data_IF_067480223890
#
_entry.id   IF_067480223890
#
_cell.length_a   1.000
_cell.length_b   1.000
_cell.length_c   1.000
_cell.angle_alpha   90.00
_cell.angle_beta   90.00
_cell.angle_gamma   90.00
#
_symmetry.space_group_name_H-M   'P 1'
#
loop_
_entity.id
_entity.type
_entity.pdbx_description
1 polymer ?
#
# COMPACT_ATOMS: atom_id res chain seq x y z
N UNK A 1 11.26 19.61 6.90
CA UNK A 1 10.04 19.72 5.53
C UNK A 1 10.35 18.90 4.47
N UNK A 2 10.07 18.00 3.59
CA UNK A 2 10.42 17.20 2.43
C UNK A 2 9.36 17.89 1.45
N UNK A 3 9.98 18.88 0.53
CA UNK A 3 9.61 19.31 -0.37
C UNK A 3 9.40 18.27 -1.34
N UNK A 4 8.36 18.31 -2.05
CA UNK A 4 8.51 17.43 -3.64
C UNK A 4 9.09 18.24 -4.85
N UNK A 5 10.21 17.26 -5.29
CA UNK A 5 10.70 17.80 -6.86
C UNK A 5 10.65 17.26 -7.57
N UNK A 6 10.82 17.23 -9.09
CA UNK A 6 10.86 16.01 -9.76
C UNK A 6 12.51 15.14 -9.51
N UNK A 7 13.16 15.56 -9.08
CA UNK A 7 14.71 14.85 -8.70
C UNK A 7 14.55 14.30 -7.75
N UNK A 8 13.34 13.95 -7.09
CA UNK A 8 13.10 13.75 -5.51
C UNK A 8 11.73 12.53 -5.21
N UNK A 9 10.76 13.17 -6.70
CA UNK A 9 9.14 12.20 -6.13
C UNK A 9 9.70 10.73 -6.02
N UNK A 10 10.58 10.26 -6.80
CA UNK A 10 10.53 8.90 -6.35
C UNK A 10 11.00 8.36 -5.54
N UNK A 11 12.13 9.16 -5.00
CA UNK A 11 12.59 9.00 -3.37
C UNK A 11 11.75 9.11 -2.05
N UNK A 12 10.00 10.06 -2.79
CA UNK A 12 9.22 10.23 -1.46
C UNK A 12 8.10 9.18 -1.76
N UNK A 13 7.87 8.49 -3.26
CA UNK A 13 7.54 6.91 -3.38
C UNK A 13 7.41 6.45 -2.69
N UNK A 14 8.91 6.06 -2.81
CA UNK A 14 9.39 5.05 -2.47
C UNK A 14 9.59 4.84 -0.77
N UNK A 15 9.51 5.89 0.07
CA UNK A 15 9.31 6.26 1.61
C UNK A 15 7.56 5.83 1.74
N UNK A 16 7.21 6.12 1.14
CA UNK A 16 5.47 6.00 1.44
C UNK A 16 5.48 4.56 1.08
N UNK A 17 5.75 3.94 -0.21
CA UNK A 17 5.57 2.23 -0.40
C UNK A 17 6.10 1.69 0.67
N UNK A 18 7.25 1.95 1.59
CA UNK A 18 7.96 1.41 2.26
C UNK A 18 7.09 1.34 3.64
N UNK A 19 6.16 2.55 4.00
CA UNK A 19 5.36 2.59 4.97
C UNK A 19 4.46 2.15 5.26
N UNK A 20 3.96 1.74 3.75
CA UNK A 20 2.53 1.56 3.18
C UNK A 20 2.64 0.03 3.73
N UNK A 21 3.61 -0.71 3.10
CA UNK A 21 4.06 -2.05 3.25
C UNK A 21 3.93 -2.41 4.57
N UNK A 22 4.59 -1.58 5.67
CA UNK A 22 4.98 -1.73 6.63
C UNK A 22 3.50 -1.94 7.45
N UNK A 23 2.79 -0.28 7.44
CA UNK A 23 1.31 -0.94 8.02
C UNK A 23 0.40 -1.84 7.12
N UNK A 24 0.86 -2.41 6.36
CA UNK A 24 -0.64 -3.61 5.81
C UNK A 24 0.12 -4.85 6.69
N UNK A 25 1.28 -5.30 7.49
CA UNK A 25 1.36 -5.99 8.61
C UNK A 25 0.52 -5.61 9.50
N UNK A 26 0.56 -4.60 9.80
CA UNK A 26 -0.37 -4.12 10.97
C UNK A 26 -1.68 -4.38 10.97
N UNK A 27 -2.32 -4.15 9.66
CA UNK A 27 -3.53 -4.41 9.16
C UNK A 27 -4.48 -5.37 10.02
N UNK A 28 -3.85 -6.68 9.72
CA UNK A 28 -4.07 -7.95 10.59
C UNK A 28 -4.06 -8.09 11.59
N UNK A 29 -3.19 -7.32 12.38
CA UNK A 29 -2.92 -7.21 13.91
C UNK A 29 -4.41 -6.27 14.66
N UNK A 30 -4.76 -5.24 13.48
CA UNK A 30 -5.20 -4.48 14.14
C UNK A 30 -7.17 -4.70 13.85
N UNK A 31 -7.01 -6.01 12.77
CA UNK A 31 -8.42 -6.92 12.75
C UNK A 31 -8.64 -7.68 13.23
N UNK A 32 -7.71 -8.38 14.07
CA UNK A 32 -7.79 -9.24 15.24
C UNK A 32 -8.60 -8.66 16.77
N UNK A 33 -8.08 -7.33 16.81
CA UNK A 33 -8.59 -6.20 17.95
C UNK A 33 -9.87 -6.13 17.24
N UNK A 34 -11.01 -6.33 16.72
CA UNK A 34 -12.24 -5.80 16.37
C UNK A 34 -13.14 -6.84 17.14
N UNK A 35 -12.93 -7.95 17.71
CA UNK A 35 -13.28 -8.56 18.72
C UNK A 35 -12.88 -9.18 19.53
N UNK A 36 -12.52 -8.86 20.69
CA UNK A 36 -11.89 -8.91 22.14
C UNK A 36 -13.07 -10.07 22.83
N UNK A 37 -12.81 -11.24 23.02
CA UNK A 37 -13.45 -12.03 23.73
C UNK A 37 -13.56 -11.33 25.30
N UNK A 38 -14.46 -11.70 25.94
CA UNK A 38 -14.48 -11.87 27.61
C UNK A 38 -13.35 -12.61 28.19
N UNK A 39 -12.33 -12.36 28.86
CA UNK A 39 -11.62 -13.39 29.35
C UNK A 39 -12.15 -14.25 30.14
N UNK A 40 -13.42 -14.12 30.67
CA UNK A 40 -14.16 -15.34 31.45
C UNK A 40 -15.93 -14.23 31.71
N UNK A 41 -16.73 -15.50 31.94
CA UNK A 41 -18.29 -14.96 32.49
C UNK A 41 -18.14 -14.20 33.68
N UNK A 42 -16.77 -13.82 34.26
CA UNK A 42 -17.42 -12.99 35.37
C UNK A 42 -17.73 -11.31 35.13
N UNK A 43 -18.26 -11.14 35.49
CA UNK A 43 -19.07 -9.77 35.85
C UNK A 43 -18.32 -8.51 34.96
N UNK A 44 -16.84 -8.50 35.70
CA UNK A 44 -15.77 -7.55 35.50
C UNK A 44 -15.12 -7.72 33.85
N UNK A 45 -15.29 -8.91 33.46
CA UNK A 45 -14.93 -9.44 31.88
C UNK A 45 -15.63 -9.22 31.34
N UNK A 46 -17.09 -9.37 31.53
CA UNK A 46 -17.90 -8.32 29.81
C UNK A 46 -18.11 -7.37 30.05
N UNK A 47 -18.39 -6.48 31.49
CA UNK A 47 -18.19 -5.17 31.27
C UNK A 47 -17.15 -4.46 30.94
N UNK A 48 -15.92 -4.83 30.56
CA UNK A 48 -14.70 -4.33 30.55
C UNK A 48 -14.63 -4.60 29.08
N UNK A 49 -15.49 -5.37 28.18
CA UNK A 49 -15.69 -5.57 26.56
C UNK A 49 -16.68 -4.06 26.34
N UNK A 50 -18.07 -4.29 26.86
CA UNK A 50 -18.46 -3.26 26.73
C UNK A 50 -17.89 -1.95 26.85
N UNK A 51 -17.00 -1.71 27.73
CA UNK A 51 -16.01 -0.24 28.04
C UNK A 51 -15.23 -0.46 26.81
N UNK A 52 -14.11 -1.20 26.39
CA UNK A 52 -13.27 -0.89 25.80
C UNK A 52 -13.27 -1.69 24.62
N UNK A 53 -14.74 -2.03 23.77
CA UNK A 53 -14.64 -2.24 22.82
C UNK A 53 -15.02 -1.42 21.69
N UNK A 54 -15.79 -0.20 22.09
CA UNK A 54 -16.13 1.15 21.13
C UNK A 54 -14.75 1.72 21.14
N UNK A 55 -13.65 2.22 21.98
CA UNK A 55 -12.20 2.62 22.09
C UNK A 55 -11.80 1.54 21.31
N UNK A 56 -11.37 0.62 21.51
CA UNK A 56 -10.74 -0.47 20.32
C UNK A 56 -11.39 0.17 18.94
N UNK A 57 -12.60 -0.35 18.85
CA UNK A 57 -13.10 0.31 17.14
C UNK A 57 -12.56 1.30 16.68
N UNK A 58 -13.27 2.42 17.64
CA UNK A 58 -12.50 3.66 16.72
C UNK A 58 -10.78 4.27 16.24
N UNK A 59 -9.82 3.33 17.56
CA UNK A 59 -8.35 2.69 17.17
C UNK A 59 -7.95 2.78 15.93
N UNK A 60 -8.99 0.80 15.88
CA UNK A 60 -8.80 0.62 14.84
C UNK A 60 -9.70 1.42 13.39
N UNK A 61 -10.11 2.17 13.39
CA UNK A 61 -11.07 2.72 12.09
C UNK A 61 -10.27 4.04 11.84
N UNK A 62 -9.63 4.72 12.76
CA UNK A 62 -8.44 6.15 12.41
C UNK A 62 -7.21 5.00 12.06
N UNK A 63 -7.02 3.90 11.87
CA UNK A 63 -5.64 3.25 11.53
C UNK A 63 -6.03 2.83 10.13
N UNK A 64 -7.56 2.44 9.81
CA UNK A 64 -7.73 1.87 8.20
C UNK A 64 -8.04 3.06 7.45
N UNK A 65 -8.51 3.98 8.07
CA UNK A 65 -8.53 5.70 7.17
C UNK A 65 -6.92 6.08 7.27
N UNK A 66 -6.57 5.96 8.21
CA UNK A 66 -4.96 6.77 7.58
C UNK A 66 -4.32 5.81 7.05
N UNK A 67 -4.56 4.88 6.92
CA UNK A 67 -3.77 3.52 5.86
C UNK A 67 -4.26 3.93 4.52
N UNK A 68 -5.43 3.86 4.38
CA UNK A 68 -6.42 4.18 3.22
C UNK A 68 -5.75 5.39 2.39
N UNK A 69 -5.65 7.01 3.34
CA UNK A 69 -5.56 7.92 3.06
C UNK A 69 -3.69 7.81 2.13
N UNK A 70 -2.71 7.22 2.96
CA UNK A 70 -1.40 7.14 2.48
C UNK A 70 -1.36 6.61 1.12
N UNK A 71 -2.33 5.07 1.04
CA UNK A 71 -2.06 4.03 -0.37
C UNK A 71 -2.65 5.01 -1.07
N UNK A 72 -3.30 6.49 -1.24
CA UNK A 72 -4.03 7.05 -2.41
C UNK A 72 -2.82 7.90 -2.45
N UNK A 73 -2.26 8.62 -1.26
CA UNK A 73 -1.25 10.01 -1.51
C UNK A 73 0.07 8.85 -2.42
N UNK A 74 0.62 7.88 -2.18
CA UNK A 74 1.14 6.93 -2.64
C UNK A 74 1.00 6.88 -4.63
N UNK A 75 -0.36 6.43 -4.42
CA UNK A 75 -0.85 6.22 -5.95
C UNK A 75 -0.77 7.69 -6.82
N UNK A 76 -1.55 8.50 -6.32
CA UNK A 76 -1.24 9.62 -6.46
C UNK A 76 0.05 9.97 -7.56
N UNK A 77 1.23 9.74 -6.74
CA UNK A 77 2.48 10.62 -6.46
C UNK A 77 2.87 9.56 -7.64
N UNK A 78 2.74 7.87 -7.78
CA UNK A 78 3.60 7.08 -9.18
C UNK A 78 2.77 7.87 -10.16
N UNK A 79 1.56 8.47 -10.04
CA UNK A 79 0.44 8.84 -11.24
C UNK A 79 1.36 9.60 -12.08
N UNK A 80 1.79 10.36 -10.99
CA UNK A 80 2.29 11.89 -11.47
C UNK A 80 3.68 11.69 -12.06
N UNK A 81 4.11 11.33 -11.51
CA UNK A 81 5.58 10.62 -11.88
C UNK A 81 5.50 9.91 -13.39
N UNK A 82 4.56 9.63 -13.73
CA UNK A 82 4.45 8.04 -15.09
C UNK A 82 3.86 9.31 -15.85
N UNK A 83 3.15 10.44 -15.54
CA UNK A 83 2.67 11.67 -16.46
C UNK A 83 3.72 12.60 -16.72
N UNK A 84 4.74 12.76 -16.06
CA UNK A 84 5.83 14.01 -16.12
C UNK A 84 7.20 12.52 -16.90
N UNK A 85 7.18 11.15 -16.91
CA UNK A 85 7.49 10.70 -17.96
C UNK A 85 9.39 10.26 -16.89
N UNK A 86 8.94 10.24 -15.34
CA UNK A 86 10.26 10.02 -14.62
C UNK A 86 10.20 8.43 -14.24
N UNK A 87 9.13 8.06 -15.10
CA UNK A 87 9.24 6.62 -14.93
C UNK A 87 7.87 6.16 -16.16
N UNK A 88 8.97 5.24 -16.46
CA UNK A 88 8.61 4.10 -17.74
C UNK A 88 6.86 3.26 -17.45
N UNK A 89 6.33 3.61 -17.92
CA UNK A 89 4.88 2.99 -17.85
C UNK A 89 5.32 1.38 -18.21
N UNK A 90 5.11 1.07 -17.11
CA UNK A 90 5.67 -1.20 -16.66
C UNK A 90 4.30 -2.05 -17.82
N UNK A 91 3.36 -0.97 -18.18
CA UNK A 91 2.40 -1.53 -19.20
C UNK A 91 2.62 -1.37 -20.00
N UNK A 92 4.02 -0.70 -20.65
CA UNK A 92 4.47 -0.39 -22.12
C UNK A 92 5.90 -1.41 -22.49
N UNK A 93 6.62 -2.38 -21.24
CA UNK A 93 7.68 -2.96 -21.03
C UNK A 93 7.04 -4.17 -21.52
N UNK A 94 6.09 -4.79 -20.65
CA UNK A 94 5.08 -6.25 -21.25
C UNK A 94 5.07 -6.10 -22.64
N UNK A 95 5.01 -5.23 -23.54
CA UNK A 95 4.22 -5.00 -25.02
C UNK A 95 5.73 -5.20 -25.93
N UNK A 96 6.68 -4.49 -25.10
CA UNK A 96 7.90 -4.90 -26.18
C UNK A 96 8.67 -6.46 -26.17
N UNK A 97 8.23 -6.70 -24.97
CA UNK A 97 8.79 -8.52 -25.00
C UNK A 97 8.41 -9.58 -25.47
N UNK A 98 7.25 -9.13 -27.19
CA UNK A 98 6.89 -10.52 -27.80
C UNK A 98 7.26 -10.29 -29.55
N UNK A 99 8.17 -9.26 -29.66
CA UNK A 99 8.63 -9.62 -31.64
C UNK A 99 9.87 -10.71 -31.21
N UNK A 100 10.06 -11.94 -31.62
CA UNK A 100 10.81 -12.60 -32.13
C UNK A 100 11.97 -12.18 -33.03
N UNK A 101 13.37 -12.18 -33.12
CA UNK A 101 14.25 -12.17 -33.76
C UNK A 101 13.59 -12.59 -35.09
N UNK A 102 13.39 -12.11 -36.20
CA UNK A 102 13.28 -12.80 -37.97
C UNK A 102 14.69 -12.89 -37.81
N UNK A 103 15.18 -14.14 -37.87
CA UNK A 103 16.74 -14.73 -38.31
C UNK A 103 16.39 -15.34 -39.73
N UNK A 104 16.01 -14.29 -41.30
CA UNK A 104 15.79 -14.91 -41.76
C UNK A 104 17.84 -15.38 -42.70
N UNK A 105 17.27 -16.70 -43.25
CA UNK A 105 18.74 -17.11 -43.21
C UNK A 105 19.31 -16.54 -45.29
N UNK A 106 20.12 -15.82 -45.26
CA UNK A 106 20.76 -15.58 -46.47
C UNK A 106 21.12 -16.65 -47.25
N UNK A 107 20.24 -17.13 -48.13
CA UNK A 107 20.96 -18.31 -49.21
C UNK A 107 21.18 -17.24 -50.35
N UNK A 108 22.96 -17.48 -50.17
CA UNK A 108 23.78 -17.58 -51.80
C UNK A 108 23.84 -18.69 -52.39
N UNK A 109 22.94 -18.42 -53.68
CA UNK A 109 23.64 -18.99 -54.85
C UNK A 109 22.61 -18.58 -56.10
#
# INVERSE_FOLDING_TARGET
>A
MLQIDPGNIMGVYRRMDEQFRAMQKSRQQVANLKNVPPCGADPVSLDAVAVFQPKIDSITSAHVDYMDEVQEARDRLKQAAQEYGLIEDENTAALKSTAPPSTGPLLER
#
